data_IF_784478972057
#
_entry.id   IF_784478972057
#
_cell.length_a   1.000
_cell.length_b   1.000
_cell.length_c   1.000
_cell.angle_alpha   90.00
_cell.angle_beta   90.00
_cell.angle_gamma   90.00
#
_symmetry.space_group_name_H-M   'P 1'
#
loop_
_entity.id
_entity.type
_entity.pdbx_description
1 polymer ?
#
# COMPACT_ATOMS: atom_id res chain seq x y z
N UNK A 1 -13.43 -2.25 17.42
CA UNK A 1 -12.14 -2.35 16.46
C UNK A 1 -11.57 -1.27 16.33
N UNK A 2 -10.57 -0.65 15.95
CA UNK A 2 -10.45 0.69 15.17
C UNK A 2 -10.09 0.51 13.89
N UNK A 3 -10.68 0.40 12.67
CA UNK A 3 -10.16 0.69 11.55
C UNK A 3 -8.72 0.93 11.25
N UNK A 4 -8.15 -0.05 9.95
CA UNK A 4 -6.88 0.52 9.45
C UNK A 4 -6.91 0.34 8.11
N UNK A 5 -5.97 1.10 7.23
CA UNK A 5 -5.64 0.77 6.15
C UNK A 5 -4.24 0.10 5.74
N UNK A 6 -4.41 -0.89 4.72
CA UNK A 6 -3.84 -2.04 4.95
C UNK A 6 -3.06 -1.80 3.55
N UNK A 7 -1.23 -2.08 3.16
CA UNK A 7 -0.95 -2.34 2.33
C UNK A 7 -0.11 -3.26 2.72
N UNK A 8 -0.26 -3.65 0.60
CA UNK A 8 0.77 -5.14 0.62
C UNK A 8 1.84 -5.11 -0.71
N UNK A 9 3.47 -4.80 -0.30
CA UNK A 9 4.14 -4.88 -1.42
C UNK A 9 4.29 -5.98 -1.81
N UNK A 10 4.32 -6.71 -2.87
CA UNK A 10 4.74 -8.14 -3.19
C UNK A 10 5.69 -7.81 -4.44
N UNK A 11 6.59 -6.41 -4.64
CA UNK A 11 7.62 -5.91 -5.24
C UNK A 11 8.80 -6.51 -4.44
N UNK A 12 10.32 -6.98 -4.97
CA UNK A 12 11.16 -7.29 -3.82
C UNK A 12 11.69 -5.87 -3.67
N UNK A 13 11.48 -5.44 -2.41
CA UNK A 13 12.13 -3.85 -1.92
C UNK A 13 12.23 -3.62 -0.66
N UNK A 14 13.48 -2.92 -0.19
CA UNK A 14 13.85 -3.08 1.44
C UNK A 14 13.00 -2.23 2.65
N UNK A 15 12.57 -2.19 3.58
CA UNK A 15 12.33 -1.37 4.33
C UNK A 15 12.43 0.55 4.10
N UNK A 16 13.79 0.08 3.95
CA UNK A 16 14.60 1.51 3.85
C UNK A 16 14.07 2.64 2.50
N UNK A 17 13.56 2.02 1.18
CA UNK A 17 13.20 2.01 0.04
C UNK A 17 11.85 3.21 0.78
N UNK A 18 11.06 2.20 1.26
CA UNK A 18 9.95 3.04 1.93
C UNK A 18 9.84 4.33 3.01
N UNK A 19 10.83 3.92 3.71
CA UNK A 19 11.40 4.92 4.73
C UNK A 19 12.12 6.71 3.73
N UNK A 20 12.73 5.91 2.57
CA UNK A 20 13.05 7.28 2.01
C UNK A 20 12.20 8.05 1.57
N UNK A 21 11.01 7.11 0.55
CA UNK A 21 9.65 7.59 -0.17
C UNK A 21 8.75 8.07 1.00
N UNK A 22 8.94 8.16 2.56
CA UNK A 22 7.99 9.05 3.07
C UNK A 22 9.15 10.18 3.21
N UNK A 23 10.24 10.37 3.39
CA UNK A 23 11.42 11.65 3.69
C UNK A 23 10.75 12.73 2.67
N UNK A 24 10.63 11.19 1.42
CA UNK A 24 11.14 12.74 0.25
C UNK A 24 9.51 13.64 -0.42
N UNK A 25 8.82 12.75 -0.18
CA UNK A 25 7.29 12.96 -0.71
C UNK A 25 6.23 13.64 0.30
N UNK A 26 6.90 12.94 2.14
CA UNK A 26 5.58 13.29 2.78
C UNK A 26 6.35 14.04 4.25
N UNK A 27 7.24 13.74 4.54
CA UNK A 27 7.70 14.79 5.83
C UNK A 27 9.61 14.35 5.90
N UNK A 28 10.29 15.53 5.06
CA UNK A 28 11.82 15.20 5.21
C UNK A 28 12.37 14.81 6.75
N UNK A 29 11.63 15.61 7.97
CA UNK A 29 11.83 15.08 9.27
C UNK A 29 10.94 13.85 10.13
N UNK A 30 10.92 13.09 9.29
CA UNK A 30 9.90 11.67 9.49
C UNK A 30 11.36 10.86 10.52
N UNK A 31 10.84 10.46 11.36
CA UNK A 31 11.68 9.73 12.63
C UNK A 31 11.06 7.94 12.32
N UNK A 32 12.57 7.21 12.16
CA UNK A 32 12.70 6.14 12.00
C UNK A 32 12.33 4.99 13.60
N UNK A 33 11.80 3.73 14.22
CA UNK A 33 12.14 3.50 14.93
C UNK A 33 12.05 2.00 14.20
N UNK A 34 13.55 1.15 14.15
CA UNK A 34 13.75 -0.32 13.73
C UNK A 34 13.53 -1.38 15.06
N UNK A 35 13.16 -2.10 14.72
CA UNK A 35 12.69 -3.73 15.59
C UNK A 35 13.53 -4.44 15.80
N UNK A 36 14.37 -5.32 15.96
CA UNK A 36 14.88 -6.56 15.72
C UNK A 36 13.79 -7.91 16.84
N UNK A 37 13.28 -8.21 15.60
CA UNK A 37 12.29 -9.59 15.90
C UNK A 37 13.28 -10.78 16.67
N UNK A 38 12.34 -11.75 17.25
CA UNK A 38 12.96 -12.78 18.17
C UNK A 38 14.36 -13.79 17.53
N UNK A 39 14.20 -13.43 16.14
CA UNK A 39 15.42 -14.37 15.65
C UNK A 39 16.41 -13.35 15.39
N UNK A 40 16.47 -12.12 15.66
CA UNK A 40 17.82 -10.98 15.33
C UNK A 40 17.92 -10.44 13.91
N UNK A 41 16.67 -10.51 13.49
CA UNK A 41 16.28 -10.00 11.99
C UNK A 41 15.36 -8.51 12.35
N UNK A 42 16.39 -7.69 11.47
CA UNK A 42 15.71 -6.55 10.99
C UNK A 42 14.47 -6.31 10.40
N UNK A 43 13.21 -6.64 10.56
CA UNK A 43 12.54 -7.11 9.46
C UNK A 43 11.08 -6.10 9.63
N UNK A 44 11.32 -5.58 10.95
CA UNK A 44 10.12 -4.79 11.13
C UNK A 44 10.38 -2.73 11.74
N UNK A 45 9.77 -2.40 10.92
CA UNK A 45 10.17 -0.56 11.43
C UNK A 45 8.72 0.17 11.41
N UNK A 46 8.41 1.03 12.31
CA UNK A 46 7.77 2.49 12.48
C UNK A 46 8.49 3.38 11.81
N UNK A 47 7.46 4.10 11.03
CA UNK A 47 7.68 5.34 10.46
C UNK A 47 6.68 6.78 11.26
N UNK A 48 7.30 7.64 12.08
CA UNK A 48 6.88 8.55 12.58
C UNK A 48 6.98 9.82 11.48
N UNK A 49 5.95 10.17 10.91
CA UNK A 49 5.86 11.64 10.22
C UNK A 49 4.45 12.51 10.29
N UNK A 50 4.70 13.76 9.76
CA UNK A 50 3.47 14.89 9.79
C UNK A 50 3.00 14.68 8.15
N UNK A 51 2.19 14.84 7.95
CA UNK A 51 1.24 14.58 6.37
C UNK A 51 0.03 15.69 6.12
N UNK A 52 0.44 16.56 5.63
CA UNK A 52 -1.00 18.00 5.76
C UNK A 52 -1.75 18.12 7.06
N UNK A 53 -0.66 18.43 8.24
CA UNK A 53 -0.95 18.48 9.46
C UNK A 53 -1.48 17.20 10.21
N UNK A 54 -1.09 16.42 9.90
CA UNK A 54 -1.84 14.77 10.65
C UNK A 54 -0.43 14.19 11.15
N UNK A 55 -0.37 13.79 12.33
CA UNK A 55 0.58 12.78 13.16
C UNK A 55 0.68 11.58 12.36
N UNK A 56 1.37 10.89 12.12
CA UNK A 56 1.24 9.53 11.33
C UNK A 56 2.08 8.59 11.69
N UNK A 57 1.54 7.69 12.13
CA UNK A 57 2.67 6.37 12.37
C UNK A 57 2.02 5.29 11.43
N UNK A 58 3.41 4.69 10.40
CA UNK A 58 2.98 3.89 9.92
C UNK A 58 3.86 2.34 9.81
N UNK A 59 3.35 1.50 10.53
CA UNK A 59 4.00 0.06 10.74
C UNK A 59 3.94 -0.33 9.34
N UNK A 60 5.66 -1.26 9.38
CA UNK A 60 5.81 -1.96 8.23
C UNK A 60 6.80 -3.38 9.07
N UNK A 61 6.78 -4.40 8.30
CA UNK A 61 6.96 -5.60 8.26
C UNK A 61 7.34 -6.39 7.26
N UNK A 62 8.01 -7.02 6.77
CA UNK A 62 8.61 -7.76 6.52
C UNK A 62 8.54 -9.39 6.51
N UNK A 63 7.48 -10.18 5.40
CA UNK A 63 6.81 -11.50 6.07
C UNK A 63 7.03 -12.06 4.76
N UNK A 64 6.53 -13.69 5.13
CA UNK A 64 6.54 -14.46 4.01
C UNK A 64 5.02 -15.11 4.39
N UNK A 65 4.24 -15.12 3.06
CA UNK A 65 2.94 -15.06 3.04
C UNK A 65 2.14 -15.97 1.69
N UNK A 66 1.19 -16.57 1.60
CA UNK A 66 0.79 -17.02 0.75
C UNK A 66 -0.02 -16.25 -0.15
N UNK A 67 -0.60 -15.43 0.84
CA UNK A 67 -1.75 -14.12 -0.19
C UNK A 67 -0.56 -13.17 -0.78
N UNK A 68 -1.75 -13.22 -1.95
CA UNK A 68 -1.53 -12.61 -3.36
C UNK A 68 -0.16 -13.57 -4.40
N UNK A 69 0.01 -14.72 -3.60
CA UNK A 69 0.91 -15.75 -4.23
C UNK A 69 0.59 -15.93 -5.71
N UNK A 70 0.96 -15.89 -6.92
CA UNK A 70 0.61 -16.26 -8.25
C UNK A 70 0.83 -17.72 -8.07
N UNK A 71 1.56 -18.37 -7.27
CA UNK A 71 2.66 -20.03 -7.32
C UNK A 71 1.81 -20.98 -6.25
N UNK A 72 1.25 -19.81 -5.28
CA UNK A 72 0.37 -20.68 -4.00
C UNK A 72 1.62 -21.28 -3.17
N UNK A 73 3.16 -20.58 -3.60
CA UNK A 73 4.06 -20.83 -2.66
C UNK A 73 3.92 -20.07 -1.42
N UNK A 74 4.42 -19.70 -0.54
CA UNK A 74 4.93 -18.36 0.45
C UNK A 74 6.23 -17.65 -0.05
N UNK A 75 6.03 -16.60 -0.77
CA UNK A 75 6.46 -15.61 -0.83
C UNK A 75 6.74 -14.47 -0.37
N UNK A 76 8.19 -13.45 0.01
CA UNK A 76 8.56 -12.21 0.13
C UNK A 76 7.55 -11.22 0.61
N UNK A 77 7.02 -10.53 1.32
CA UNK A 77 6.01 -9.21 1.09
C UNK A 77 6.14 -8.37 2.23
N UNK A 78 6.10 -7.53 1.95
CA UNK A 78 5.90 -6.29 3.18
C UNK A 78 4.44 -5.77 3.18
N UNK A 79 4.42 -5.79 4.54
CA UNK A 79 2.50 -5.12 5.12
C UNK A 79 2.70 -4.57 5.76
N UNK A 80 2.37 -3.18 5.51
CA UNK A 80 1.81 -1.87 6.41
C UNK A 80 0.46 -1.89 6.34
N UNK A 81 0.85 -0.88 8.19
CA UNK A 81 -0.34 -0.84 8.89
C UNK A 81 -0.49 0.75 9.05
N UNK A 82 -1.30 1.33 8.69
CA UNK A 82 -1.70 2.79 9.23
C UNK A 82 -3.21 2.94 9.67
N UNK A 83 -3.35 3.67 10.45
CA UNK A 83 -4.95 3.75 11.56
C UNK A 83 -5.95 4.45 10.26
N UNK A 84 -7.30 4.05 10.20
CA UNK A 84 -8.12 4.62 9.22
C UNK A 84 -8.43 5.88 9.83
N UNK A 85 -8.17 7.32 9.33
CA UNK A 85 -8.82 8.13 9.16
C UNK A 85 -8.11 9.58 8.47
N UNK A 86 -9.18 10.78 8.50
CA UNK A 86 -7.80 11.88 7.66
C UNK A 86 -6.89 11.18 5.97
N UNK A 87 -6.16 11.29 5.99
CA UNK A 87 -5.22 11.60 4.74
C UNK A 87 -4.98 9.74 4.73
N UNK A 88 -5.29 8.76 5.63
CA UNK A 88 -4.46 7.22 5.36
C UNK A 88 -4.36 6.94 4.17
N UNK A 89 -5.93 6.76 2.97
CA UNK A 89 -6.43 6.19 2.38
C UNK A 89 -5.19 6.80 1.39
N UNK A 90 -5.10 7.94 1.04
CA UNK A 90 -4.28 9.09 0.16
C UNK A 90 -2.56 8.48 0.44
N UNK A 91 -2.12 8.57 1.66
CA UNK A 91 -0.72 8.19 2.06
C UNK A 91 -0.53 6.72 1.60
N UNK A 92 -1.53 5.46 1.98
CA UNK A 92 -0.89 4.20 1.53
C UNK A 92 -1.28 3.96 -0.22
N UNK A 93 -2.02 4.69 -1.17
CA UNK A 93 -2.16 4.67 -2.20
C UNK A 93 -1.24 5.25 -2.89
N UNK A 94 -0.29 6.20 -2.49
CA UNK A 94 0.81 7.35 -2.98
C UNK A 94 1.80 5.94 -2.88
N UNK A 95 1.97 5.19 -1.74
CA UNK A 95 3.12 4.54 -1.30
C UNK A 95 2.74 2.71 -1.97
N UNK A 96 1.92 2.21 -2.29
CA UNK A 96 1.71 0.97 -2.97
C UNK A 96 1.82 1.67 -4.03
N UNK A 97 1.78 2.95 -5.01
CA UNK A 97 1.67 3.35 -6.32
C UNK A 97 2.89 2.99 -6.36
N UNK A 98 4.20 3.78 -6.12
CA UNK A 98 5.47 3.51 -5.74
C UNK A 98 6.35 2.68 -6.36
N UNK A 99 5.66 1.16 -5.50
CA UNK A 99 5.77 0.14 -5.50
C UNK A 99 5.14 -0.72 -6.07
N UNK A 100 4.45 -0.48 -6.55
CA UNK A 100 2.95 -1.85 -6.79
C UNK A 100 2.76 -2.97 -5.36
N UNK A 101 1.28 -3.34 -5.74
CA UNK A 101 1.28 -4.24 -4.78
C UNK A 101 -0.39 -3.62 -4.71
N UNK A 102 -0.93 -4.56 -3.43
CA UNK A 102 -2.34 -4.36 -3.02
C UNK A 102 -2.70 -3.78 -1.84
N UNK A 103 -3.86 -2.70 -1.91
CA UNK A 103 -4.46 -1.98 -0.69
C UNK A 103 -5.63 -2.26 -0.44
N UNK A 104 -6.14 -2.60 0.66
CA UNK A 104 -7.23 -2.39 1.22
C UNK A 104 -7.58 -1.27 2.48
N UNK A 105 -8.66 -0.49 1.85
CA UNK A 105 -8.45 0.96 2.26
C UNK A 105 -9.02 1.31 3.93
N UNK A 106 -10.06 -0.05 4.24
CA UNK A 106 -10.54 -0.42 5.51
C UNK A 106 -10.74 -1.48 5.68
N UNK A 107 -9.96 -2.55 6.85
CA UNK A 107 -9.60 -3.54 7.44
C UNK A 107 -10.96 -4.16 8.47
N UNK A 108 -12.03 -3.29 8.10
CA UNK A 108 -13.27 -3.36 8.76
C UNK A 108 -14.57 -3.81 7.74
N UNK A 109 -14.36 -3.68 6.26
CA UNK A 109 -15.64 -3.65 5.58
C UNK A 109 -15.46 -5.24 5.19
N UNK A 110 -16.44 -5.38 3.68
CA UNK A 110 -16.13 -6.47 3.21
C UNK A 110 -15.79 -6.29 1.88
N UNK A 111 -15.15 -5.20 1.60
CA UNK A 111 -14.15 -5.14 0.39
C UNK A 111 -12.76 -5.86 0.18
N UNK A 112 -12.09 -6.63 -0.56
CA UNK A 112 -10.86 -7.56 -0.61
C UNK A 112 -10.22 -6.43 -1.02
N UNK A 113 -8.85 -6.11 -0.86
CA UNK A 113 -7.81 -5.70 -1.48
C UNK A 113 -7.76 -6.02 -2.75
N UNK A 114 -7.34 -4.68 -3.58
CA UNK A 114 -7.32 -4.78 -4.88
C UNK A 114 -6.05 -3.75 -5.78
N UNK A 115 -5.58 -4.33 -6.06
CA UNK A 115 -4.20 -4.21 -7.51
C UNK A 115 -4.08 -2.52 -7.54
N UNK A 116 -2.80 -2.22 -7.51
CA UNK A 116 -2.68 -0.93 -7.58
C UNK A 116 -0.83 -1.17 -8.46
N UNK A 117 -0.79 -1.14 -9.86
CA UNK A 117 0.46 -1.46 -10.62
C UNK A 117 1.06 0.02 -9.95
N UNK A 118 2.57 -0.73 -10.74
CA UNK A 118 3.34 0.82 -10.14
C UNK A 118 3.54 2.20 -11.70
N UNK A 119 3.39 3.32 -10.90
CA UNK A 119 3.07 4.50 -11.63
C UNK A 119 4.07 5.04 -11.45
N UNK A 120 5.37 5.21 -12.58
CA UNK A 120 6.09 6.10 -12.41
C UNK A 120 5.75 7.64 -12.04
N UNK A 121 6.99 8.21 -11.44
CA UNK A 121 6.67 9.79 -11.30
C UNK A 121 6.34 9.99 -9.50
N UNK A 122 5.99 8.67 -8.47
CA UNK A 122 5.92 9.30 -7.12
C UNK A 122 4.16 10.29 -6.90
N UNK A 123 4.22 10.29 -8.13
CA UNK A 123 2.59 11.61 -8.00
C UNK A 123 1.40 10.45 -7.40
N UNK A 124 0.92 10.41 -6.96
CA UNK A 124 -0.41 9.61 -6.25
C UNK A 124 -1.48 9.38 -7.46
N UNK A 125 -1.55 8.30 -8.14
CA UNK A 125 -2.69 8.09 -9.90
C UNK A 125 -4.10 8.15 -9.16
N UNK A 126 -4.67 8.82 -9.53
CA UNK A 126 -6.63 8.82 -9.65
C UNK A 126 -6.97 7.77 -9.78
N UNK A 127 -7.39 7.23 -8.99
CA UNK A 127 -8.04 5.54 -8.74
C UNK A 127 -9.50 6.00 -8.83
N UNK A 128 -9.90 5.62 -9.87
CA UNK A 128 -11.63 5.64 -10.16
C UNK A 128 -11.99 3.96 -10.27
N UNK A 129 -12.54 3.82 -8.92
CA UNK A 129 -13.52 2.77 -8.59
C UNK A 129 -15.04 3.35 -9.16
N UNK A 130 -14.80 1.84 -10.71
CA UNK A 130 -16.38 1.88 -11.45
C UNK A 130 -16.87 0.84 -11.02
N UNK A 131 -18.12 0.28 -10.84
CA UNK A 131 -18.20 -1.05 -11.52
C UNK A 131 -18.18 -1.53 -13.26
N UNK A 132 -18.14 -2.45 -13.28
CA UNK A 132 -18.33 -3.47 -14.85
C UNK A 132 -19.70 -2.24 -16.08
N UNK A 133 -20.77 -2.60 -14.81
CA UNK A 133 -21.91 -2.05 -15.05
C UNK A 133 -21.90 -0.48 -15.65
N UNK A 134 -21.56 0.42 -14.38
CA UNK A 134 -21.26 1.78 -14.58
C UNK A 134 -20.07 1.98 -15.86
N UNK A 135 -18.71 1.19 -16.16
CA UNK A 135 -17.88 1.20 -17.12
C UNK A 135 -18.85 1.50 -18.10
N UNK A 136 -19.60 0.06 -18.23
CA UNK A 136 -20.32 0.32 -19.70
C UNK A 136 -21.26 1.04 -20.31
N UNK A 137 -22.41 1.58 -19.46
CA UNK A 137 -23.15 2.24 -19.21
C UNK A 137 -22.66 3.27 -19.80
N UNK A 138 -21.08 4.13 -19.56
CA UNK A 138 -20.19 5.20 -19.90
C UNK A 138 -19.30 5.01 -21.46
N UNK A 139 -19.06 3.93 -21.63
CA UNK A 139 -18.53 3.85 -22.76
C UNK A 139 -19.70 3.66 -24.02
N UNK A 140 -20.72 3.54 -23.53
CA UNK A 140 -22.04 3.36 -24.24
C UNK A 140 -22.44 1.90 -25.21
N UNK A 141 -21.59 1.11 -24.30
CA UNK A 141 -21.59 -0.51 -25.27
C UNK A 141 -21.03 -1.60 -24.07
N UNK A 142 -20.65 -2.80 -24.45
CA UNK A 142 -19.95 -3.77 -23.66
C UNK A 142 -18.50 -3.72 -23.51
N UNK A 143 -17.96 -3.32 -22.24
CA UNK A 143 -16.54 -3.36 -22.61
C UNK A 143 -15.82 -4.54 -22.36
N UNK A 144 -14.95 -5.04 -23.21
CA UNK A 144 -14.28 -5.98 -22.85
C UNK A 144 -12.41 -5.26 -22.61
N UNK A 145 -12.09 -5.65 -21.22
CA UNK A 145 -11.15 -5.36 -20.92
C UNK A 145 -9.75 -6.22 -21.66
N UNK A 146 -9.03 -6.03 -22.34
CA UNK A 146 -8.10 -7.07 -23.14
C UNK A 146 -6.57 -6.41 -22.20
N UNK A 147 -5.67 -7.18 -21.42
CA UNK A 147 -4.71 -7.43 -21.13
C UNK A 147 -3.45 -6.91 -21.99
N UNK A 148 -2.49 -5.96 -22.34
CA UNK A 148 -1.26 -6.00 -22.62
C UNK A 148 -0.15 -7.20 -22.34
N UNK A 149 -0.08 -8.35 -23.00
CA UNK A 149 1.36 -8.88 -22.10
C UNK A 149 2.57 -8.08 -22.29
#
# INVERSE_FOLDING_TARGET
MTAKTHGYITKEIELEQIYQFILKWFDPAAKVNRYENKNGENNEMAVYFTYKGEERRLFAIVYKSTKFSKTGQKERQIFLDLGYWGSSVEIMKSIISNFSGYLDENDCDDEDPYFIAEHPEGIMPNIIKITRSELNKRMGGTVVIIDEE
#
